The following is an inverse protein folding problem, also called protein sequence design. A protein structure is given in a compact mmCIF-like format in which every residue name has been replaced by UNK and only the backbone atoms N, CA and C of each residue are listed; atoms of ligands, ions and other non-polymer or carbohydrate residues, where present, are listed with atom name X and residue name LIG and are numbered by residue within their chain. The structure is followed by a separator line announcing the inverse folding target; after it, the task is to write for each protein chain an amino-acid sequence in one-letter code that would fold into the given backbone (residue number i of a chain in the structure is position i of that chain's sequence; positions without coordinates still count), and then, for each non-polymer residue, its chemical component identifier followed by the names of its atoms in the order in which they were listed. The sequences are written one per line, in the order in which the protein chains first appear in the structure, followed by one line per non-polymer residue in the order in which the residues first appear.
data_IF_310927936201
#
_entry.id   IF_310927936201
#
_cell.length_a   1.000
_cell.length_b   1.000
_cell.length_c   1.000
_cell.angle_alpha   90.00
_cell.angle_beta   90.00
_cell.angle_gamma   90.00
#
_symmetry.space_group_name_H-M   'P 1'
#
loop_
_entity.id
_entity.type
_entity.pdbx_description
1 polymer ?
#
# COMPACT_ATOMS: atom_id res chain seq x y z
N UNK A 1 -14.85 43.42 1.77
CA UNK A 1 -15.45 42.29 2.51
C UNK A 1 -14.50 41.18 3.16
N UNK A 2 -14.49 41.29 4.19
CA UNK A 2 -13.43 40.52 5.09
C UNK A 2 -12.43 39.41 4.83
N UNK A 3 -11.33 39.56 5.09
CA UNK A 3 -10.53 38.59 5.13
C UNK A 3 -10.94 36.58 5.69
N UNK A 4 -10.67 35.73 5.07
CA UNK A 4 -10.96 34.87 5.53
C UNK A 4 -9.71 33.93 6.15
N UNK A 5 -9.84 34.50 7.18
CA UNK A 5 -8.93 34.07 8.49
C UNK A 5 -8.86 32.34 8.11
N UNK A 6 -8.13 31.32 7.51
CA UNK A 6 -7.80 29.94 7.97
C UNK A 6 -6.84 30.03 9.45
N UNK A 7 -7.17 29.04 10.04
CA UNK A 7 -6.78 29.13 11.28
C UNK A 7 -5.22 28.16 11.26
N UNK A 8 -4.39 29.35 11.17
CA UNK A 8 -2.80 29.67 11.44
C UNK A 8 -2.13 28.52 12.27
N UNK A 9 -3.08 28.17 13.33
CA UNK A 9 -2.63 27.21 14.37
C UNK A 9 -2.46 25.80 14.10
N UNK A 10 -3.53 25.36 13.03
CA UNK A 10 -3.92 24.35 12.16
C UNK A 10 -2.35 23.81 11.10
N UNK A 11 -1.77 25.01 10.48
CA UNK A 11 -0.62 24.65 10.04
C UNK A 11 0.33 25.12 11.30
N UNK A 12 0.49 25.28 11.92
CA UNK A 12 1.62 25.61 13.12
C UNK A 12 1.88 24.23 13.93
N UNK A 13 0.36 24.03 14.11
CA UNK A 13 0.26 22.21 15.31
C UNK A 13 0.71 21.31 14.11
N UNK A 14 0.04 21.16 12.92
CA UNK A 14 0.96 20.09 12.26
C UNK A 14 2.12 20.26 11.69
N UNK A 15 3.25 21.74 11.78
CA UNK A 15 4.39 21.92 11.56
C UNK A 15 5.11 21.41 12.72
N UNK A 16 4.58 21.78 14.06
CA UNK A 16 4.99 20.97 15.35
C UNK A 16 4.95 20.13 15.46
N UNK A 17 3.92 19.10 14.70
CA UNK A 17 4.09 17.37 15.66
C UNK A 17 4.99 16.70 14.38
N UNK A 18 4.79 17.45 13.06
CA UNK A 18 5.89 16.80 11.93
C UNK A 18 7.44 17.05 12.79
N UNK A 19 7.28 18.06 13.36
CA UNK A 19 8.99 18.48 13.72
C UNK A 19 9.23 17.32 15.03
N UNK A 20 8.51 17.66 16.05
CA UNK A 20 8.67 16.61 17.44
C UNK A 20 8.87 15.29 16.80
N UNK A 21 7.92 14.44 15.72
CA UNK A 21 8.21 13.36 15.18
C UNK A 21 9.45 13.30 14.74
N UNK A 22 10.01 13.98 13.70
CA UNK A 22 11.13 13.56 12.93
C UNK A 22 12.59 14.35 14.00
N UNK A 23 12.36 14.50 15.15
CA UNK A 23 13.43 14.56 16.54
C UNK A 23 13.07 13.25 16.92
N UNK A 24 12.10 12.92 17.37
CA UNK A 24 12.12 11.47 18.00
C UNK A 24 12.51 10.28 17.06
N UNK A 25 11.87 10.19 15.77
CA UNK A 25 12.76 9.17 14.49
C UNK A 25 13.98 9.30 14.51
N UNK A 26 14.91 10.44 14.38
CA UNK A 26 15.52 10.92 14.97
C UNK A 26 17.07 10.27 16.08
N UNK A 27 16.69 10.23 16.86
CA UNK A 27 16.81 10.66 18.43
C UNK A 27 16.80 8.65 18.33
N UNK A 28 15.92 7.86 17.98
CA UNK A 28 15.72 7.09 17.89
C UNK A 28 16.54 6.12 17.12
N UNK A 29 16.95 6.52 15.64
CA UNK A 29 17.52 5.89 14.78
C UNK A 29 19.28 6.10 15.52
N UNK A 30 19.27 7.09 15.75
CA UNK A 30 21.09 7.15 16.14
C UNK A 30 21.05 6.42 17.26
N UNK A 31 20.47 5.67 18.07
CA UNK A 31 20.66 4.74 19.56
C UNK A 31 20.35 3.78 18.75
N UNK A 32 19.49 3.14 18.00
CA UNK A 32 20.16 1.91 16.69
C UNK A 32 21.07 1.73 16.46
N UNK A 33 22.04 3.17 15.39
CA UNK A 33 23.15 2.99 15.04
C UNK A 33 24.07 2.97 16.03
N UNK A 34 24.33 3.28 17.13
CA UNK A 34 25.21 2.89 18.00
C UNK A 34 24.90 1.85 18.65
N UNK A 35 23.77 0.91 19.05
CA UNK A 35 23.89 -0.05 19.25
C UNK A 35 24.19 -1.63 18.14
N UNK A 36 23.74 -0.75 16.70
CA UNK A 36 24.20 -1.67 15.92
C UNK A 36 25.32 -1.96 15.45
N UNK A 37 26.13 -0.65 16.11
CA UNK A 37 27.76 -0.43 15.06
C UNK A 37 27.60 -0.19 13.69
N UNK A 38 25.96 0.34 13.30
CA UNK A 38 25.88 0.32 11.74
C UNK A 38 26.15 2.25 11.35
N UNK A 39 26.83 2.56 11.38
CA UNK A 39 26.55 4.22 10.40
C UNK A 39 25.75 4.80 9.58
N UNK A 40 24.91 3.59 9.12
CA UNK A 40 23.99 4.27 7.83
C UNK A 40 22.78 4.91 8.29
N UNK A 41 22.93 5.96 9.51
CA UNK A 41 21.64 6.28 10.45
C UNK A 41 21.12 6.69 9.29
N UNK A 42 21.43 7.60 8.03
CA UNK A 42 20.07 7.71 7.18
C UNK A 42 19.33 7.22 6.38
N UNK A 43 19.29 5.89 6.23
CA UNK A 43 18.78 4.73 5.82
C UNK A 43 17.82 4.09 6.64
N UNK A 44 18.16 3.71 7.86
CA UNK A 44 17.91 3.61 9.06
C UNK A 44 16.35 5.00 9.68
N UNK A 45 16.95 6.16 9.65
CA UNK A 45 15.92 7.39 9.60
C UNK A 45 14.73 7.26 8.40
N UNK A 46 14.96 6.81 7.41
CA UNK A 46 14.32 6.80 6.06
C UNK A 46 13.44 5.78 5.93
N UNK A 47 13.87 4.36 6.60
CA UNK A 47 13.30 3.01 7.49
C UNK A 47 12.03 3.39 8.13
N UNK A 48 12.56 4.06 9.21
CA UNK A 48 11.50 4.63 10.37
C UNK A 48 10.55 5.63 9.94
N UNK A 49 10.87 6.64 9.25
CA UNK A 49 10.21 7.66 8.72
C UNK A 49 8.85 7.36 7.64
N UNK A 50 8.86 6.07 6.76
CA UNK A 50 8.63 5.34 6.09
C UNK A 50 7.67 4.06 6.69
N UNK A 51 8.25 3.62 7.93
CA UNK A 51 6.98 2.41 8.96
C UNK A 51 6.26 3.43 9.52
N UNK A 52 6.51 4.78 10.09
CA UNK A 52 5.85 5.97 11.34
C UNK A 52 4.50 6.12 9.57
N UNK A 53 4.76 6.62 8.38
CA UNK A 53 4.06 6.88 6.97
C UNK A 53 2.93 5.67 7.39
N UNK A 54 3.38 4.21 7.38
CA UNK A 54 2.38 3.41 6.82
C UNK A 54 1.64 3.38 8.33
N UNK A 55 1.68 3.06 9.70
CA UNK A 55 0.75 2.93 10.75
C UNK A 55 0.00 4.33 10.15
N UNK A 56 0.47 5.30 10.04
CA UNK A 56 -0.76 6.53 10.08
C UNK A 56 -1.92 6.58 9.09
N UNK A 57 -0.92 5.59 7.82
CA UNK A 57 -2.07 5.52 6.94
C UNK A 57 -3.41 4.43 7.00
N UNK A 58 -2.48 3.52 7.69
CA UNK A 58 -3.22 2.47 8.26
C UNK A 58 -4.37 2.71 9.12
N UNK A 59 -4.18 3.69 10.24
CA UNK A 59 -4.92 4.16 11.59
C UNK A 59 -5.76 5.24 10.63
N UNK A 60 -5.99 6.20 9.29
CA UNK A 60 -6.65 6.80 8.88
C UNK A 60 -7.64 5.70 8.08
N UNK A 61 -7.12 4.91 7.09
CA UNK A 61 -7.50 3.69 6.70
C UNK A 61 -8.66 3.21 7.20
N UNK A 62 -8.47 2.50 8.95
CA UNK A 62 -9.09 2.17 9.74
C UNK A 62 -10.22 2.93 10.30
N UNK A 63 -10.02 4.23 10.89
CA UNK A 63 -11.24 4.67 10.94
C UNK A 63 -11.94 5.45 10.23
N UNK A 64 -12.40 5.61 9.03
CA UNK A 64 -12.46 5.86 7.88
C UNK A 64 -13.56 4.70 7.07
N UNK A 65 -12.59 3.29 7.34
CA UNK A 65 -13.26 1.85 6.48
C UNK A 65 -14.66 1.58 7.34
N UNK A 66 -14.24 1.81 8.80
CA UNK A 66 -15.22 1.52 9.87
C UNK A 66 -16.26 2.40 9.82
N UNK A 67 -15.99 3.62 9.54
CA UNK A 67 -17.32 4.71 9.77
C UNK A 67 -18.28 4.27 8.06
N UNK A 68 -17.40 3.99 7.04
CA UNK A 68 -17.90 3.38 5.77
C UNK A 68 -18.72 2.20 5.80
N UNK A 69 -18.72 1.55 7.13
CA UNK A 69 -18.98 0.03 7.15
C UNK A 69 -18.46 -1.16 6.14
N UNK A 70 -16.81 -0.74 5.62
CA UNK A 70 -16.29 -1.56 5.12
C UNK A 70 -14.68 -2.04 5.32
N UNK A 71 -14.81 -1.45 6.70
CA UNK A 71 -14.09 -2.10 7.64
C UNK A 71 -13.00 -3.50 6.97
N UNK A 72 -13.35 -4.62 7.05
CA UNK A 72 -12.58 -5.96 6.66
C UNK A 72 -12.02 -5.96 5.82
N UNK A 73 -12.89 -5.17 4.22
CA UNK A 73 -12.77 -5.52 3.15
C UNK A 73 -11.27 -4.67 2.73
N UNK A 74 -11.52 -3.30 3.42
CA UNK A 74 -10.67 -2.42 2.66
C UNK A 74 -9.78 -2.84 3.74
N UNK A 75 -9.53 -3.32 4.69
CA UNK A 75 -8.29 -3.64 5.59
C UNK A 75 -7.36 -5.29 4.48
N UNK A 76 -8.35 -6.07 4.13
CA UNK A 76 -7.58 -7.23 3.53
C UNK A 76 -7.10 -7.04 2.46
N UNK A 77 -7.86 -5.60 1.55
CA UNK A 77 -7.62 -5.41 0.16
C UNK A 77 -5.96 -4.61 0.48
N UNK A 78 -5.68 -3.86 1.48
CA UNK A 78 -4.47 -2.66 2.12
C UNK A 78 -3.37 -3.82 2.08
N UNK A 79 -3.75 -5.19 3.04
CA UNK A 79 -2.83 -5.55 3.51
C UNK A 79 -2.09 -6.30 2.41
N UNK A 80 -2.99 -6.99 1.53
CA UNK A 80 -2.82 -7.96 -0.51
C UNK A 80 -1.80 -6.93 -0.82
N UNK A 81 -2.18 -5.87 -0.76
CA UNK A 81 -1.73 -5.05 -1.82
C UNK A 81 -0.09 -4.51 -1.00
N UNK A 82 -0.14 -3.87 0.41
CA UNK A 82 1.15 -3.38 0.98
C UNK A 82 1.61 -5.07 1.10
N UNK A 83 1.51 -5.81 1.43
CA UNK A 83 2.58 -6.87 1.49
C UNK A 83 3.47 -7.72 0.32
N UNK A 84 2.51 -7.29 -1.06
CA UNK A 84 3.73 -7.29 -2.03
C UNK A 84 4.10 -6.00 -2.48
N UNK A 85 3.76 -4.66 -2.15
CA UNK A 85 4.51 -3.50 -2.29
C UNK A 85 5.55 -3.76 -1.87
N UNK A 86 5.71 -3.81 -0.48
CA UNK A 86 7.34 -4.23 0.48
C UNK A 86 8.27 -4.59 -0.66
N UNK A 87 8.09 -6.00 -1.03
CA UNK A 87 9.02 -6.55 -1.92
C UNK A 87 9.07 -6.69 -3.35
N UNK A 88 8.41 -5.51 -4.35
CA UNK A 88 7.74 -5.35 -5.71
C UNK A 88 8.25 -4.17 -5.65
N UNK A 89 8.31 -3.12 -4.78
CA UNK A 89 8.26 -1.33 -4.86
C UNK A 89 6.93 -1.08 -5.18
N UNK A 90 6.54 0.25 -6.12
CA UNK A 90 5.63 0.54 -6.78
C UNK A 90 5.71 2.37 -6.60
N UNK A 91 4.51 2.94 -7.09
CA UNK A 91 4.69 4.58 -7.30
C UNK A 91 4.30 4.83 -5.82
N UNK A 92 5.28 6.12 -5.99
CA UNK A 92 4.73 6.98 -4.26
C UNK A 92 4.40 8.30 -5.03
N UNK A 93 3.60 8.83 -4.00
CA UNK A 93 3.50 10.40 -4.53
C UNK A 93 4.36 11.16 -3.82
N UNK A 94 4.11 12.17 -4.16
CA UNK A 94 5.63 13.47 -3.65
C UNK A 94 5.52 13.32 -2.45
N UNK A 95 4.04 13.31 -1.88
CA UNK A 95 4.16 13.70 -0.34
C UNK A 95 3.86 12.55 0.63
N UNK A 96 3.71 12.12 1.84
CA UNK A 96 3.29 10.98 2.41
C UNK A 96 1.54 11.70 2.81
N UNK A 97 1.02 12.51 2.83
CA UNK A 97 -0.12 13.38 3.06
C UNK A 97 -0.88 12.75 1.98
N UNK A 98 -0.15 12.78 0.40
CA UNK A 98 -1.14 12.73 -0.67
C UNK A 98 -1.14 11.14 -0.78
N UNK A 99 -0.10 10.53 -0.40
CA UNK A 99 -0.34 9.29 -0.59
C UNK A 99 -1.28 8.74 0.88
N UNK A 100 -1.51 9.28 1.66
CA UNK A 100 -2.74 8.82 2.45
C UNK A 100 -4.11 9.36 1.97
N UNK A 101 -4.07 10.24 1.24
CA UNK A 101 -5.53 10.42 0.94
C UNK A 101 -5.71 9.40 0.11
N UNK A 102 -4.90 9.66 -1.65
CA UNK A 102 -5.24 8.79 -2.14
C UNK A 102 -5.06 7.61 -2.18
N UNK A 103 -4.54 7.07 -1.48
CA UNK A 103 -4.53 5.55 -1.01
C UNK A 103 -6.05 5.17 -0.11
N UNK A 104 -6.20 6.22 0.91
CA UNK A 104 -7.18 5.59 1.46
C UNK A 104 -8.49 5.50 0.64
N UNK A 105 -9.14 6.61 -0.03
CA UNK A 105 -9.85 6.93 -1.42
C UNK A 105 -9.88 5.66 -2.17
N UNK A 106 -8.88 5.16 -2.77
CA UNK A 106 -8.64 3.99 -3.30
C UNK A 106 -8.75 2.73 -2.76
N UNK A 107 -8.76 2.82 -1.48
CA UNK A 107 -8.88 1.52 -0.88
C UNK A 107 -10.13 0.90 0.15
N UNK A 108 -10.81 2.13 0.44
CA UNK A 108 -12.07 2.45 0.32
C UNK A 108 -13.28 1.96 -0.46
N UNK A 109 -12.85 2.56 -1.85
CA UNK A 109 -13.58 1.98 -3.52
C UNK A 109 -13.38 0.63 -3.68
N UNK A 110 -12.22 0.02 -3.34
CA UNK A 110 -12.08 -1.04 -3.56
C UNK A 110 -12.65 -2.57 -2.13
N UNK A 111 -12.61 -1.36 -1.32
CA UNK A 111 -13.75 -2.65 -0.55
C UNK A 111 -14.82 -2.71 -0.34
N UNK A 112 -15.48 -1.63 -1.26
CA UNK A 112 -16.78 -1.24 -1.79
C UNK A 112 -17.18 -2.61 -2.90
N UNK A 113 -16.51 -2.42 -3.55
CA UNK A 113 -16.35 -3.00 -5.09
C UNK A 113 -16.57 -4.75 -4.94
N UNK A 114 -15.28 -4.67 -3.64
CA UNK A 114 -15.49 -6.49 -3.70
C UNK A 114 -16.46 -6.90 -2.86
N UNK A 115 -17.27 -6.49 -2.02
CA UNK A 115 -18.11 -6.71 -1.37
C UNK A 115 -19.48 -6.75 -2.08
N UNK A 116 -19.44 -5.86 -3.21
CA UNK A 116 -20.16 -5.90 -4.32
C UNK A 116 -20.20 -6.93 -5.55
N UNK A 117 -19.02 -7.27 -5.56
CA UNK A 117 -18.76 -8.35 -6.68
C UNK A 117 -19.07 -9.62 -5.86
N UNK A 118 -18.90 -9.74 -4.65
CA UNK A 118 -18.75 -11.02 -3.69
C UNK A 118 -20.90 -11.69 -3.98
N UNK A 119 -21.67 -10.02 -4.04
CA UNK A 119 -22.74 -10.69 -3.75
C UNK A 119 -23.26 -11.09 -5.33
N UNK A 120 -22.60 -10.86 -6.23
CA UNK A 120 -23.31 -11.17 -7.90
C UNK A 120 -22.44 -12.19 -8.52
N UNK A 121 -21.28 -12.55 -7.69
CA UNK A 121 -20.33 -13.28 -8.19
C UNK A 121 -20.33 -14.93 -7.39
N UNK A 122 -19.74 -15.77 -8.39
CA UNK A 122 -19.34 -17.45 -7.75
C UNK A 122 -18.44 -17.30 -6.86
N UNK A 123 -17.46 -18.25 -6.14
CA UNK A 123 -16.42 -18.90 -6.06
C UNK A 123 -15.81 -19.09 -7.16
N UNK A 124 -16.39 -20.11 -7.96
CA UNK A 124 -15.39 -20.38 -9.27
C UNK A 124 -15.50 -19.17 -10.17
N UNK A 125 -15.88 -17.85 -10.46
CA UNK A 125 -15.43 -16.87 -10.66
C UNK A 125 -14.17 -16.25 -10.44
N UNK A 126 -14.11 -15.93 -9.08
CA UNK A 126 -13.26 -15.34 -8.05
C UNK A 126 -11.65 -16.53 -8.32
N UNK A 127 -11.81 -17.63 -8.00
CA UNK A 127 -11.61 -18.68 -8.91
C UNK A 127 -10.17 -18.58 -10.03
N UNK A 128 -10.86 -18.54 -11.15
CA UNK A 128 -10.84 -18.21 -12.40
C UNK A 128 -9.97 -16.55 -12.83
N UNK A 129 -10.74 -15.65 -11.80
CA UNK A 129 -10.09 -14.34 -11.96
C UNK A 129 -8.92 -14.39 -11.19
N UNK A 130 -8.68 -14.97 -9.89
CA UNK A 130 -7.50 -15.17 -9.33
C UNK A 130 -5.96 -15.99 -10.35
N UNK A 131 -6.67 -16.58 -11.04
CA UNK A 131 -5.26 -17.09 -11.85
C UNK A 131 -5.37 -16.35 -12.84
N UNK A 132 -6.21 -15.53 -13.15
CA UNK A 132 -5.45 -14.33 -14.53
C UNK A 132 -4.32 -13.15 -13.62
N UNK A 133 -5.19 -13.01 -12.22
CA UNK A 133 -4.54 -12.15 -11.78
C UNK A 133 -3.14 -12.31 -11.33
N UNK A 134 -2.72 -13.68 -11.06
CA UNK A 134 -1.57 -14.57 -10.75
C UNK A 134 -0.25 -14.40 -11.65
N UNK A 135 -0.79 -14.49 -12.87
CA UNK A 135 -0.26 -14.18 -14.09
C UNK A 135 0.05 -13.28 -14.65
N UNK A 136 -0.86 -11.97 -14.27
CA UNK A 136 -0.31 -10.55 -14.79
C UNK A 136 0.51 -10.34 -13.76
N UNK A 137 0.10 -10.49 -12.27
CA UNK A 137 0.84 -9.80 -11.34
C UNK A 137 2.89 -10.74 -11.28
N UNK A 138 2.93 -11.61 -11.51
CA UNK A 138 3.88 -12.73 -11.87
C UNK A 138 4.71 -11.88 -12.88
N UNK A 139 4.10 -11.38 -14.32
CA UNK A 139 4.81 -10.97 -15.13
C UNK A 139 5.44 -9.70 -14.87
N UNK A 140 4.16 -8.69 -14.28
CA UNK A 140 4.59 -7.82 -14.24
C UNK A 140 5.37 -7.17 -13.14
N UNK A 141 5.91 -8.22 -11.97
CA UNK A 141 6.80 -8.44 -11.08
C UNK A 141 8.51 -8.48 -11.53
N UNK A 142 8.23 -9.90 -12.42
CA UNK A 142 9.51 -9.60 -13.25
C UNK A 142 10.01 -8.59 -14.32
N UNK A 143 8.69 -8.62 -14.71
CA UNK A 143 8.90 -6.92 -15.59
C UNK A 143 9.32 -5.89 -15.35
N UNK A 144 8.76 -5.26 -14.08
CA UNK A 144 8.81 -3.69 -13.17
C UNK A 144 9.14 -3.81 -11.96
N UNK A 145 8.43 -5.04 -11.57
CA UNK A 145 9.62 -5.24 -9.90
C UNK A 145 10.77 -5.14 -9.59
N UNK A 146 11.40 -4.02 -8.70
CA UNK A 146 12.42 -3.73 -8.52
C UNK A 146 13.70 -3.28 -9.59
N UNK A 147 12.81 -2.76 -10.63
CA UNK A 147 13.45 -2.55 -12.13
C UNK A 147 13.81 -1.47 -12.64
N UNK A 148 13.12 -0.23 -11.71
CA UNK A 148 12.89 0.92 -12.22
C UNK A 148 13.02 2.39 -11.12
N UNK A 149 13.32 1.96 -9.95
CA UNK A 149 13.62 3.39 -9.02
C UNK A 149 15.10 3.11 -9.15
N UNK A 150 15.10 4.01 -9.63
CA UNK A 150 16.78 5.04 -10.18
C UNK A 150 17.31 5.73 -8.70
N UNK A 151 16.72 5.28 -7.47
CA UNK A 151 17.01 6.28 -6.43
C UNK A 151 17.64 5.20 -4.93
N UNK A 152 17.92 3.45 -5.12
CA UNK A 152 18.29 2.73 -4.36
C UNK A 152 19.47 2.76 -4.99
N UNK A 153 20.63 2.53 -4.63
CA UNK A 153 21.62 1.80 -4.51
C UNK A 153 21.73 0.69 -4.06
N UNK A 154 21.46 -0.46 -4.90
CA UNK A 154 20.99 -2.27 -4.64
C UNK A 154 22.48 -2.50 -5.40
N UNK A 155 23.53 -2.19 -4.40
CA UNK A 155 24.57 -2.78 -4.07
C UNK A 155 24.99 -4.30 -4.94
N UNK A 156 23.91 -4.91 -5.31
CA UNK A 156 24.12 -5.93 -6.38
C UNK A 156 22.64 -6.15 -6.81
N UNK A 157 22.77 -6.85 -8.18
CA UNK A 157 21.71 -7.14 -9.07
C UNK A 157 21.07 -8.87 -7.97
N UNK A 158 22.11 -9.04 -7.27
CA UNK A 158 21.85 -10.49 -6.35
C UNK A 158 20.22 -10.25 -5.65
N UNK A 159 20.21 -8.93 -5.16
CA UNK A 159 19.44 -8.44 -3.96
C UNK A 159 18.02 -8.11 -4.41
N UNK A 160 17.84 -7.60 -5.83
CA UNK A 160 16.81 -7.30 -6.67
C UNK A 160 16.17 -9.24 -6.92
N UNK A 161 17.11 -9.80 -7.46
CA UNK A 161 16.63 -11.10 -7.75
C UNK A 161 15.77 -11.46 -6.63
N UNK A 162 16.42 -11.46 -5.26
CA UNK A 162 15.99 -12.02 -3.80
C UNK A 162 14.45 -11.13 -3.70
N UNK A 163 14.35 -9.78 -4.30
CA UNK A 163 13.08 -9.07 -3.16
C UNK A 163 12.36 -9.40 -4.59
N UNK A 164 12.21 -9.75 -5.60
CA UNK A 164 11.15 -10.60 -6.77
C UNK A 164 10.65 -11.70 -6.24
N UNK A 165 11.58 -12.80 -6.29
CA UNK A 165 11.19 -13.77 -5.69
C UNK A 165 10.42 -13.86 -4.40
N UNK A 166 10.80 -13.02 -2.73
CA UNK A 166 9.70 -13.07 -1.91
C UNK A 166 8.40 -12.47 -2.23
N UNK A 167 8.30 -11.30 -3.11
CA UNK A 167 7.32 -11.26 -3.67
C UNK A 167 6.37 -11.94 -4.56
N UNK A 168 7.26 -12.84 -5.15
CA UNK A 168 6.00 -13.85 -5.82
C UNK A 168 5.67 -15.09 -4.65
N UNK A 169 6.76 -15.49 -3.80
CA UNK A 169 6.45 -16.04 -2.74
C UNK A 169 5.10 -15.66 -1.77
N UNK A 170 4.76 -14.33 -1.94
CA UNK A 170 4.30 -13.34 -0.99
C UNK A 170 2.41 -13.85 -2.13
N UNK A 171 2.72 -13.38 -3.08
CA UNK A 171 1.83 -13.74 -4.52
C UNK A 171 1.27 -15.00 -3.63
N UNK A 172 2.14 -16.21 -3.81
CA UNK A 172 1.42 -17.37 -4.19
C UNK A 172 1.10 -17.64 -2.37
N UNK A 173 1.05 -17.02 -1.56
CA UNK A 173 1.05 -17.63 -0.24
C UNK A 173 -1.06 -16.44 -0.03
N UNK A 174 -0.77 -15.70 -0.59
CA UNK A 174 -2.55 -15.23 -1.02
C UNK A 174 -2.88 -16.36 -1.76
N UNK A 175 -2.52 -16.48 -2.86
CA UNK A 175 -3.54 -17.48 -3.69
C UNK A 175 -3.73 -18.64 -2.84
N UNK A 176 -2.81 -19.46 -2.18
CA UNK A 176 -2.43 -20.36 -1.36
C UNK A 176 -4.02 -20.19 -0.24
N UNK A 177 -3.90 -19.45 0.50
CA UNK A 177 -4.75 -19.17 1.30
C UNK A 177 -6.68 -18.91 0.71
N UNK A 178 -6.33 -18.26 -0.21
CA UNK A 178 -7.99 -18.25 -1.29
C UNK A 178 -7.87 -19.70 -1.54
N UNK A 179 -7.37 -20.68 -2.20
CA UNK A 179 -7.36 -21.79 -2.69
C UNK A 179 -7.98 -22.29 -1.27
N UNK A 180 -7.48 -22.20 0.24
CA UNK A 180 -7.88 -23.38 1.22
C UNK A 180 -9.11 -22.78 1.61
N UNK A 181 -9.45 -20.89 1.71
CA UNK A 181 -11.05 -20.84 1.64
C UNK A 181 -12.06 -21.44 0.91
N UNK A 182 -11.35 -21.24 -0.47
CA UNK A 182 -12.05 -21.88 -1.31
C UNK A 182 -12.34 -23.06 -1.19
N UNK A 183 -11.96 -23.86 -0.58
CA UNK A 183 -12.33 -25.55 -0.63
C UNK A 183 -12.87 -26.02 0.65
N UNK A 184 -12.74 -25.63 1.85
CA UNK A 184 -13.60 -25.71 3.41
C UNK A 184 -14.67 -24.49 2.75
N UNK A 185 -14.91 -23.30 2.48
CA UNK A 185 -15.56 -22.67 2.57
C UNK A 185 -16.52 -22.15 1.11
N UNK A 186 -16.97 -23.44 0.74
CA UNK A 186 -17.06 -22.77 -1.02
C UNK A 186 -18.36 -22.13 -0.94
N UNK A 187 -19.44 -22.13 -0.38
CA UNK A 187 -20.37 -21.30 -0.19
C UNK A 187 -21.13 -20.59 0.03
N UNK A 188 -20.04 -20.05 1.57
CA UNK A 188 -20.04 -19.02 2.41
C UNK A 188 -19.77 -17.31 1.70
N UNK A 189 -20.50 -16.62 1.83
CA UNK A 189 -20.62 -15.37 1.37
C UNK A 189 -19.29 -14.56 2.12
N UNK A 190 -18.83 -14.80 3.07
CA UNK A 190 -17.76 -14.53 3.89
C UNK A 190 -16.39 -14.84 3.09
N UNK A 191 -16.32 -16.20 3.01
CA UNK A 191 -15.03 -16.34 1.44
C UNK A 191 -14.76 -15.74 0.71
N UNK A 192 -16.31 -15.96 -0.09
CA UNK A 192 -16.03 -14.77 -1.44
C UNK A 192 -16.03 -13.26 -1.20
N UNK A 193 -15.91 -12.69 0.21
CA UNK A 193 -16.18 -11.78 0.05
C UNK A 193 -14.12 -11.31 0.62
N UNK A 194 -13.73 -12.47 1.40
CA UNK A 194 -12.51 -12.27 1.27
C UNK A 194 -11.89 -12.51 0.21
N UNK A 195 -11.82 -13.09 -0.51
CA UNK A 195 -11.15 -13.44 -2.11
C UNK A 195 -11.49 -12.30 -2.89
N UNK A 196 -12.62 -12.01 -2.70
CA UNK A 196 -13.18 -10.86 -3.82
C UNK A 196 -11.49 -9.29 -3.13
N UNK A 197 -11.91 -9.24 -1.52
CA UNK A 197 -10.85 -8.23 -0.91
C UNK A 197 -9.29 -8.62 -1.00
N UNK A 198 -9.04 -9.51 -1.17
CA UNK A 198 -7.37 -10.12 -1.71
C UNK A 198 -7.25 -9.48 -3.45
N UNK A 199 -7.89 -10.44 -3.96
CA UNK A 199 -8.27 -10.40 -5.51
C UNK A 199 -7.96 -8.67 -5.64
N UNK A 200 -8.53 -7.68 -5.46
CA UNK A 200 -9.17 -6.22 -5.40
C UNK A 200 -7.43 -5.86 -5.22
N UNK A 201 -6.89 -5.86 -4.12
CA UNK A 201 -6.04 -5.67 -3.81
C UNK A 201 -4.44 -5.84 -4.13
N UNK A 202 -4.57 -7.08 -4.35
CA UNK A 202 -3.43 -7.72 -5.09
C UNK A 202 -3.51 -7.14 -6.63
N UNK A 203 -4.51 -7.29 -7.67
CA UNK A 203 -4.69 -6.44 -8.47
C UNK A 203 -4.40 -4.83 -8.55
N UNK A 204 -4.61 -4.16 -7.64
CA UNK A 204 -4.48 -2.64 -7.60
C UNK A 204 -2.83 -2.72 -7.66
N UNK A 205 -2.08 -3.93 -6.43
CA UNK A 205 -0.88 -3.11 -6.58
C UNK A 205 -0.36 -3.50 -8.17
N UNK A 206 -0.95 -4.95 -8.52
CA UNK A 206 -0.02 -5.14 -9.85
C UNK A 206 0.07 -3.96 -11.07
N UNK A 207 -1.65 -3.13 -11.28
CA UNK A 207 -1.74 -2.53 -12.07
C UNK A 207 -0.54 -1.05 -11.28
N UNK A 208 -0.06 -0.80 -10.37
CA UNK A 208 0.60 0.34 -9.64
C UNK A 208 1.98 0.34 -10.02
N UNK A 209 2.62 -0.97 -10.32
CA UNK A 209 4.01 -1.35 -11.18
C UNK A 209 4.39 -1.21 -12.30
N UNK A 210 2.98 -1.18 -12.94
CA UNK A 210 2.93 -1.19 -14.50
C UNK A 210 3.11 0.39 -14.82
N UNK A 211 3.66 0.83 -15.96
CA UNK A 211 3.55 2.61 -16.66
C UNK A 211 2.58 3.06 -16.40
N UNK A 212 1.35 2.60 -16.91
CA UNK A 212 0.22 2.95 -16.94
C UNK A 212 -0.55 3.34 -15.34
N UNK A 213 -0.03 2.49 -13.97
CA UNK A 213 -0.35 3.16 -12.92
C UNK A 213 0.55 3.55 -12.10
N UNK A 214 1.94 3.96 -12.54
CA UNK A 214 3.00 5.01 -12.34
C UNK A 214 2.10 6.64 -13.20
N UNK A 215 1.73 6.52 -14.00
CA UNK A 215 0.63 7.84 -14.55
C UNK A 215 -0.52 8.18 -14.09
N UNK A 216 -1.30 6.92 -13.46
CA UNK A 216 -2.25 7.47 -12.87
C UNK A 216 -1.93 8.24 -11.46
N UNK A 217 -0.67 7.22 -10.88
CA UNK A 217 -0.92 8.36 -9.54
C UNK A 217 0.39 9.69 -9.61
N UNK A 218 0.96 9.82 -10.77
CA UNK A 218 1.63 10.82 -11.08
C UNK A 218 0.59 12.19 -11.44
N UNK A 219 -0.55 12.02 -11.95
CA UNK A 219 -2.12 12.97 -12.63
C UNK A 219 -2.66 13.07 -11.02
N UNK A 220 -2.99 11.95 -10.27
CA UNK A 220 -3.31 12.44 -8.91
C UNK A 220 -2.49 13.11 -8.38
N UNK A 221 -1.51 13.37 -7.53
CA UNK A 221 -0.49 13.84 -7.42
C UNK A 221 -0.74 15.21 -7.87
N UNK A 222 -0.55 15.59 -9.42
CA UNK A 222 -0.81 16.95 -9.70
C UNK A 222 -1.84 17.68 -9.49
N UNK A 223 -2.73 16.77 -9.15
CA UNK A 223 -4.42 17.50 -9.27
C UNK A 223 -4.24 17.87 -7.83
N UNK A 224 -3.90 16.70 -6.72
CA UNK A 224 -3.81 17.39 -5.59
C UNK A 224 -2.85 18.07 -5.35
N UNK A 225 -1.79 18.80 -5.86
CA UNK A 225 -0.86 19.82 -5.74
C UNK A 225 -1.56 20.83 -6.14
N UNK A 226 -2.11 21.06 -7.37
CA UNK A 226 -3.34 22.46 -7.35
C UNK A 226 -4.36 22.72 -6.52
N UNK A 227 -4.48 21.84 -5.45
CA UNK A 227 -5.39 21.81 -4.90
C UNK A 227 -4.77 22.82 -3.62
N UNK A 228 -3.27 22.76 -3.31
CA UNK A 228 -2.48 23.10 -2.69
C UNK A 228 -3.07 22.33 -1.39
N UNK A 229 -2.89 20.65 -1.51
CA UNK A 229 -2.77 19.68 -0.81
C UNK A 229 -1.20 18.82 -0.76
#
# INVERSE_FOLDING_TARGET
MRPLNRPIFLNIFKIIEVINMSKVIHNFAQRISRETGNNETGVIVFGLQSLASLIFNYVVLAVLSYFLQVFPHTIIAALASSSLRIFSGGSHASSSLRCTIFGTLVFLILGRIAVTLAFFTSTAFFLSLGISIAVLATAAIFKYGYATTHKKPLNSYAHGIKLRTIAITVLFAWLAVILYLSYFYILSLQSRVFMASALTGIAWHTFCLTPWGHKVNQIADKQMQKLRL
#
